data_IF_985702866212
#
_entry.id   IF_985702866212
#
_cell.length_a   1.000
_cell.length_b   1.000
_cell.length_c   1.000
_cell.angle_alpha   90.00
_cell.angle_beta   90.00
_cell.angle_gamma   90.00
#
_symmetry.space_group_name_H-M   'P 1'
#
loop_
_entity.id
_entity.type
_entity.pdbx_description
1 polymer ?
#
# COMPACT_ATOMS: atom_id res chain seq x y z
N UNK A 1 15.93 -7.45 8.75
CA UNK A 1 16.64 -7.15 7.93
C UNK A 1 16.68 -8.36 6.70
N UNK A 2 16.28 -8.51 5.63
CA UNK A 2 16.37 -9.31 4.80
C UNK A 2 17.46 -8.98 3.67
N UNK A 3 18.46 -9.55 2.86
CA UNK A 3 19.25 -8.57 1.57
C UNK A 3 18.53 -9.15 1.13
N UNK A 4 18.11 -8.67 0.10
CA UNK A 4 17.50 -8.97 -1.18
C UNK A 4 18.31 -8.60 -2.81
N UNK A 5 18.16 -9.03 -4.15
CA UNK A 5 18.96 -9.35 -4.98
C UNK A 5 18.89 -7.74 -5.94
N UNK A 6 19.78 -7.41 -5.85
CA UNK A 6 19.83 -5.53 -6.65
C UNK A 6 21.24 -5.60 -7.81
N UNK A 7 20.88 -4.89 -8.37
CA UNK A 7 21.90 -4.85 -9.48
C UNK A 7 23.40 -4.43 -9.58
N UNK A 8 23.35 -4.03 -8.33
CA UNK A 8 25.25 -3.87 -8.08
C UNK A 8 25.48 -3.36 -6.69
N UNK A 9 24.53 -3.45 -5.64
CA UNK A 9 24.86 -2.89 -4.50
C UNK A 9 23.92 -3.61 -3.02
N UNK A 10 24.39 -3.31 -2.38
CA UNK A 10 23.40 -3.78 -0.56
C UNK A 10 21.75 -3.57 -0.52
N UNK A 11 21.17 -3.83 -1.40
CA UNK A 11 19.82 -3.73 -0.74
C UNK A 11 19.28 -4.54 0.35
N UNK A 12 18.70 -3.76 1.74
CA UNK A 12 17.64 -4.54 2.61
C UNK A 12 16.85 -4.17 2.53
N UNK A 13 15.92 -4.92 2.91
CA UNK A 13 14.39 -4.45 3.33
C UNK A 13 14.24 -4.62 4.58
N UNK A 14 13.80 -4.00 5.88
CA UNK A 14 13.41 -3.62 6.91
C UNK A 14 11.70 -4.75 7.15
N UNK A 15 11.93 -4.91 8.07
CA UNK A 15 10.63 -5.74 8.67
C UNK A 15 10.26 -5.99 10.18
N UNK A 16 9.27 -6.13 10.66
CA UNK A 16 8.84 -6.58 11.49
C UNK A 16 8.07 -7.40 12.18
N UNK A 17 8.52 -8.59 12.35
CA UNK A 17 7.40 -10.16 12.82
C UNK A 17 6.81 -9.83 13.80
N UNK A 18 5.34 -10.48 13.88
CA UNK A 18 5.21 -10.36 15.08
C UNK A 18 4.31 -12.15 15.18
N UNK A 19 4.45 -13.10 16.08
CA UNK A 19 3.94 -14.64 15.78
C UNK A 19 2.56 -14.42 16.42
N UNK A 20 1.77 -15.05 15.64
CA UNK A 20 0.29 -15.04 16.45
C UNK A 20 0.26 -15.37 17.65
N UNK A 21 -0.72 -14.20 18.55
CA UNK A 21 -0.80 -14.58 20.18
C UNK A 21 -1.71 -15.70 20.70
N UNK A 22 -2.30 -16.53 19.40
CA UNK A 22 -3.49 -17.59 19.46
C UNK A 22 -2.25 -18.94 19.06
N UNK A 23 -1.68 -18.88 17.91
CA UNK A 23 -1.09 -20.26 17.46
C UNK A 23 -0.34 -20.12 16.50
N UNK A 24 1.11 -20.43 16.35
CA UNK A 24 2.03 -20.21 15.41
C UNK A 24 1.40 -21.01 13.89
N UNK A 25 0.35 -21.97 14.15
CA UNK A 25 -0.17 -22.72 12.84
C UNK A 25 -1.36 -21.57 12.03
N UNK A 26 -1.40 -20.23 12.98
CA UNK A 26 -2.46 -18.91 12.05
C UNK A 26 -1.57 -18.61 11.01
N UNK A 27 -2.74 -18.20 9.86
CA UNK A 27 -1.89 -17.69 8.76
C UNK A 27 -0.99 -16.72 8.55
N UNK A 28 0.15 -16.54 7.92
CA UNK A 28 0.71 -15.42 7.60
C UNK A 28 0.19 -14.09 7.03
N UNK A 29 0.14 -13.48 7.35
CA UNK A 29 -0.26 -12.00 6.92
C UNK A 29 0.75 -11.00 6.68
N UNK A 30 1.00 -10.63 5.35
CA UNK A 30 2.14 -9.68 5.37
C UNK A 30 0.77 -8.32 5.03
N UNK A 31 1.64 -6.97 5.84
CA UNK A 31 1.34 -5.49 5.07
C UNK A 31 1.72 -4.88 4.75
N UNK A 32 1.13 -3.74 4.06
CA UNK A 32 2.07 -3.40 2.81
C UNK A 32 1.59 -2.23 3.10
N UNK A 33 2.10 -0.56 3.82
CA UNK A 33 1.34 0.32 3.97
C UNK A 33 1.55 1.07 1.77
N UNK A 34 0.70 2.26 1.75
CA UNK A 34 0.88 2.72 0.32
C UNK A 34 1.60 3.75 0.63
N UNK A 35 1.47 4.76 -0.17
CA UNK A 35 1.97 6.04 -0.31
C UNK A 35 2.15 6.88 -1.82
N UNK A 36 2.94 6.14 -2.50
CA UNK A 36 4.10 5.17 -2.32
C UNK A 36 5.01 5.73 -1.41
N UNK A 37 5.75 4.47 -0.64
CA UNK A 37 6.72 5.32 0.48
C UNK A 37 6.83 5.33 1.69
N UNK A 38 5.05 5.26 1.80
CA UNK A 38 5.28 5.56 3.43
C UNK A 38 5.54 3.92 4.00
N UNK A 39 5.97 4.06 5.41
CA UNK A 39 6.58 2.97 5.93
C UNK A 39 5.40 2.23 6.85
N UNK A 40 5.76 0.93 6.72
CA UNK A 40 4.44 0.15 7.03
C UNK A 40 4.50 -0.43 8.98
N UNK A 41 5.42 0.38 9.52
CA UNK A 41 5.21 0.45 10.93
C UNK A 41 4.32 2.13 11.22
N UNK A 42 3.69 2.67 10.74
CA UNK A 42 2.40 3.21 10.97
C UNK A 42 1.21 2.31 11.06
N UNK A 43 1.14 1.10 10.61
CA UNK A 43 -0.21 0.03 10.76
C UNK A 43 0.61 -0.63 11.67
N UNK A 44 2.07 -0.92 12.78
CA UNK A 44 2.09 -1.63 13.41
C UNK A 44 1.58 -1.04 14.96
N UNK A 45 1.59 0.69 14.71
CA UNK A 45 1.36 1.41 15.84
C UNK A 45 -0.04 2.20 15.91
N UNK A 46 -0.73 2.43 14.71
CA UNK A 46 -2.02 3.45 14.52
C UNK A 46 -3.11 2.36 14.10
N UNK A 47 -2.54 1.07 13.38
CA UNK A 47 -4.24 0.75 13.18
C UNK A 47 -4.08 -1.08 13.26
N UNK A 48 -3.47 -1.84 12.90
CA UNK A 48 -3.99 -3.28 12.90
C UNK A 48 -2.83 -3.77 13.84
N UNK A 49 -1.42 -3.34 14.09
CA UNK A 49 -0.55 -3.54 14.90
C UNK A 49 -0.68 -3.99 16.28
N UNK A 50 -0.01 -5.11 17.00
CA UNK A 50 0.24 -5.56 18.38
C UNK A 50 0.30 -4.06 19.24
N UNK A 51 0.28 -3.00 19.06
CA UNK A 51 0.59 -1.83 19.94
C UNK A 51 -0.26 -0.66 19.55
N UNK A 52 -0.35 -0.01 20.16
CA UNK A 52 -0.22 1.60 20.08
C UNK A 52 0.88 2.32 20.70
N UNK A 53 0.78 3.27 20.68
CA UNK A 53 1.97 4.48 21.47
C UNK A 53 1.06 4.93 22.20
N UNK A 54 1.21 5.27 23.78
CA UNK A 54 0.49 6.27 24.54
C UNK A 54 0.86 7.11 24.58
N UNK A 55 0.41 8.48 25.30
CA UNK A 55 0.94 9.60 25.29
C UNK A 55 2.48 10.04 26.06
N UNK A 56 2.78 9.23 26.72
CA UNK A 56 3.73 8.57 27.66
C UNK A 56 5.19 8.15 26.97
N UNK A 57 4.65 7.55 25.74
CA UNK A 57 5.31 6.69 24.15
C UNK A 57 5.48 5.38 24.67
N UNK A 58 5.13 4.81 25.84
CA UNK A 58 5.04 3.56 25.95
C UNK A 58 4.01 2.75 24.96
N UNK A 59 4.52 1.70 25.02
CA UNK A 59 3.78 0.34 24.18
C UNK A 59 2.37 0.02 25.02
N UNK A 60 0.96 -0.06 24.59
CA UNK A 60 -0.05 -0.17 24.86
C UNK A 60 -0.37 -1.71 23.86
N UNK A 61 -1.10 -2.61 24.42
CA UNK A 61 -1.73 -3.63 23.94
C UNK A 61 -2.85 -3.18 23.02
N UNK A 62 -3.01 -3.22 21.79
CA UNK A 62 -4.18 -3.48 20.83
C UNK A 62 -4.86 -4.61 20.79
N UNK A 63 -5.73 -4.19 21.89
CA UNK A 63 -7.18 -5.33 21.98
C UNK A 63 -7.78 -5.85 20.89
N UNK A 64 -7.47 -5.18 19.61
CA UNK A 64 -8.05 -5.38 18.63
C UNK A 64 -6.80 -5.25 17.18
N UNK A 65 -5.88 -5.99 17.59
CA UNK A 65 -4.53 -6.27 16.61
C UNK A 65 -4.70 -7.71 15.78
N UNK A 66 -4.56 -7.29 15.00
CA UNK A 66 -4.69 -8.35 14.08
C UNK A 66 -3.68 -9.98 14.39
N UNK A 67 -2.88 -9.88 15.02
CA UNK A 67 -1.73 -10.99 15.31
C UNK A 67 -2.62 -11.56 16.28
N UNK A 68 -4.09 -11.50 17.09
CA UNK A 68 -4.57 -12.74 17.72
C UNK A 68 -4.92 -13.73 17.28
N UNK A 69 -4.96 -13.66 15.94
CA UNK A 69 -5.43 -14.65 14.92
C UNK A 69 -4.30 -14.78 13.30
N UNK A 70 -3.42 -14.22 13.49
CA UNK A 70 -2.52 -14.42 12.65
C UNK A 70 -1.24 -13.93 12.62
N UNK A 71 0.22 -14.67 12.15
CA UNK A 71 1.74 -13.86 12.64
C UNK A 71 1.64 -12.73 11.29
N UNK A 72 2.04 -11.97 12.02
CA UNK A 72 1.84 -10.44 11.37
C UNK A 72 3.54 -10.33 10.75
N UNK A 73 3.79 -9.49 9.48
CA UNK A 73 4.55 -9.44 8.50
C UNK A 73 4.58 -7.63 8.02
N UNK A 74 4.93 -6.97 8.66
CA UNK A 74 5.31 -5.30 8.23
C UNK A 74 6.56 -5.19 7.46
N UNK A 75 6.32 -4.82 6.22
CA UNK A 75 7.55 -4.91 5.20
C UNK A 75 7.77 -3.32 5.10
N UNK A 76 8.84 -2.79 5.25
CA UNK A 76 9.57 -1.71 4.77
C UNK A 76 9.90 -1.37 3.06
N UNK A 77 8.64 -0.91 2.38
CA UNK A 77 8.99 -0.98 0.98
C UNK A 77 8.39 0.02 -0.05
N UNK A 78 8.88 0.26 -1.00
CA UNK A 78 10.05 -0.25 -1.87
C UNK A 78 11.22 0.49 -1.04
N UNK A 79 12.45 -0.57 -1.73
CA UNK A 79 13.93 0.32 -1.00
C UNK A 79 13.98 1.68 -0.97
N UNK A 80 14.27 2.42 0.32
CA UNK A 80 14.08 3.71 0.20
C UNK A 80 12.93 4.16 1.48
N UNK A 81 12.12 3.20 2.05
CA UNK A 81 11.27 3.72 2.37
C UNK A 81 11.62 3.29 4.00
N UNK A 82 10.94 3.98 4.64
CA UNK A 82 11.30 3.50 6.18
C UNK A 82 12.71 3.04 6.60
N UNK A 83 12.88 2.35 7.40
CA UNK A 83 14.48 1.88 7.50
C UNK A 83 14.66 0.71 6.08
N UNK A 84 14.10 0.52 5.10
CA UNK A 84 14.67 0.01 4.33
C UNK A 84 15.40 0.78 2.94
N UNK A 85 16.93 0.50 2.73
CA UNK A 85 17.57 1.08 2.06
C UNK A 85 18.55 -0.01 1.09
N UNK A 86 18.88 0.76 0.20
CA UNK A 86 20.23 0.75 -0.74
C UNK A 86 21.03 1.87 -0.57
N UNK A 87 22.54 1.39 -1.07
CA UNK A 87 23.72 1.99 -1.13
C UNK A 87 23.80 2.67 -2.47
N UNK A 88 22.96 2.18 -3.25
CA UNK A 88 22.55 2.87 -5.20
C UNK A 88 20.95 3.53 -5.14
N UNK A 89 20.98 4.41 -5.42
CA UNK A 89 20.24 4.82 -5.35
C UNK A 89 19.01 4.34 -7.32
N UNK A 90 20.34 3.43 -7.84
CA UNK A 90 19.20 3.17 -9.06
C UNK A 90 18.64 2.03 -8.76
N UNK A 91 18.93 1.29 -7.80
CA UNK A 91 18.17 0.39 -7.06
C UNK A 91 16.31 0.49 -6.63
N UNK A 92 16.27 2.17 -6.51
CA UNK A 92 15.01 2.24 -5.79
C UNK A 92 13.88 2.11 -6.85
N UNK A 93 12.89 1.48 -6.91
CA UNK A 93 11.83 0.78 -7.75
C UNK A 93 10.66 2.02 -7.97
N UNK A 94 10.58 1.87 -9.35
CA UNK A 94 9.79 2.96 -9.88
C UNK A 94 8.66 2.05 -10.71
N UNK A 95 8.79 1.15 -10.57
CA UNK A 95 7.57 0.01 -11.17
C UNK A 95 7.44 -0.75 -10.27
N UNK A 96 6.00 -1.20 -10.42
CA UNK A 96 5.05 -2.96 -9.65
C UNK A 96 6.17 -4.06 -9.83
N UNK A 97 6.51 -4.19 -11.29
CA UNK A 97 7.50 -4.92 -11.47
C UNK A 97 8.62 -5.27 -10.69
N UNK A 98 9.50 -4.28 -10.63
CA UNK A 98 10.51 -4.41 -9.83
C UNK A 98 10.39 -4.29 -8.32
N UNK A 99 9.17 -3.53 -7.65
CA UNK A 99 8.47 -4.26 -6.41
C UNK A 99 8.25 -5.31 -6.36
N UNK A 100 7.40 -5.67 -6.93
CA UNK A 100 7.07 -7.43 -6.59
C UNK A 100 8.24 -8.24 -6.65
N UNK A 101 8.96 -8.12 -7.49
CA UNK A 101 9.78 -8.96 -7.64
C UNK A 101 10.90 -9.38 -6.12
N UNK A 102 11.43 -7.70 -6.16
CA UNK A 102 12.07 -7.43 -4.43
C UNK A 102 11.26 -8.06 -3.17
N UNK A 103 9.72 -7.99 -2.89
CA UNK A 103 8.92 -8.60 -2.16
C UNK A 103 9.08 -10.14 -2.50
N UNK A 104 8.86 -10.88 -3.64
CA UNK A 104 9.10 -12.33 -3.93
C UNK A 104 10.40 -12.49 -3.13
N UNK A 105 11.64 -11.60 -3.38
CA UNK A 105 13.29 -12.02 -2.81
C UNK A 105 13.07 -12.59 -1.45
N UNK A 106 12.16 -11.08 -1.27
CA UNK A 106 12.07 -11.28 0.66
C UNK A 106 11.30 -12.22 1.47
N UNK A 107 10.19 -12.64 0.51
CA UNK A 107 9.49 -13.54 0.97
C UNK A 107 10.33 -15.11 0.71
N UNK A 108 11.13 -15.66 0.01
CA UNK A 108 11.92 -16.15 0.15
C UNK A 108 13.12 -16.47 1.18
N UNK A 109 13.67 -15.34 1.37
CA UNK A 109 14.54 -15.59 2.17
C UNK A 109 13.69 -15.55 3.55
N UNK A 110 12.84 -15.04 3.93
CA UNK A 110 11.98 -14.93 5.01
C UNK A 110 11.69 -16.30 5.58
N UNK A 111 10.67 -17.16 4.39
CA UNK A 111 10.26 -18.69 4.59
C UNK A 111 11.32 -19.41 4.97
N UNK A 112 12.50 -18.76 3.77
CA UNK A 112 14.02 -19.77 4.33
C UNK A 112 14.41 -19.76 5.87
N UNK A 113 14.37 -18.72 6.51
CA UNK A 113 14.55 -18.52 7.76
C UNK A 113 13.70 -19.18 9.02
N UNK A 114 12.45 -19.18 8.34
CA UNK A 114 10.99 -19.43 9.40
C UNK A 114 10.33 -20.45 8.45
N UNK A 115 10.85 -21.41 8.02
CA UNK A 115 10.36 -22.63 7.64
C UNK A 115 9.21 -23.24 8.17
N UNK A 116 8.77 -23.50 9.03
CA UNK A 116 7.73 -23.83 9.97
C UNK A 116 6.32 -22.76 9.57
N UNK A 117 7.38 -21.56 8.97
CA UNK A 117 5.63 -20.91 8.52
C UNK A 117 5.47 -20.97 7.10
N UNK A 118 5.99 -21.36 5.99
CA UNK A 118 6.13 -21.57 4.88
C UNK A 118 4.68 -22.54 4.44
N UNK A 119 4.10 -23.07 5.40
CA UNK A 119 3.22 -23.98 5.11
C UNK A 119 2.14 -23.37 5.90
N UNK A 120 2.14 -22.35 6.45
CA UNK A 120 0.76 -21.80 6.77
C UNK A 120 -0.07 -21.39 5.59
N UNK A 121 -1.48 -20.86 5.20
CA UNK A 121 -2.11 -20.21 4.57
C UNK A 121 -1.28 -18.51 4.56
N UNK A 122 -1.16 -18.43 3.44
CA UNK A 122 -0.81 -16.49 3.81
C UNK A 122 -1.05 -15.69 2.76
N UNK A 123 -1.42 -14.25 3.54
CA UNK A 123 -2.51 -13.15 2.80
C UNK A 123 -1.33 -12.00 2.55
N UNK A 124 -1.83 -11.83 1.47
CA UNK A 124 -1.58 -10.34 0.78
C UNK A 124 -1.85 -9.33 1.23
N UNK A 125 -1.93 -7.95 2.42
CA UNK A 125 -2.44 -7.20 2.83
C UNK A 125 -1.95 -5.59 2.72
N UNK A 126 -2.57 -5.00 2.93
CA UNK A 126 -2.05 -3.35 2.36
C UNK A 126 -3.33 -2.19 2.34
N UNK A 127 -3.10 -1.24 2.27
CA UNK A 127 -4.14 0.29 1.90
C UNK A 127 -3.17 1.22 0.72
N UNK A 128 -4.41 1.80 0.34
CA UNK A 128 -4.18 3.06 -0.21
C UNK A 128 -3.08 2.61 -1.78
N UNK A 129 -2.07 3.21 -1.80
CA UNK A 129 -0.95 2.82 -2.93
C UNK A 129 -0.77 1.61 -3.05
N UNK A 130 -1.30 0.50 -1.93
CA UNK A 130 -0.74 -1.21 -1.94
C UNK A 130 -1.60 -1.16 -2.60
N UNK A 131 -2.92 -0.64 -3.48
CA UNK A 131 -3.84 -1.15 -3.97
C UNK A 131 -3.38 -1.31 -5.80
N UNK A 132 -1.99 -0.84 -6.01
CA UNK A 132 -1.36 -1.40 -7.16
C UNK A 132 0.00 -2.14 -6.52
N UNK A 133 0.45 -2.49 -5.65
CA UNK A 133 1.56 -3.08 -4.91
C UNK A 133 0.60 -4.57 -4.89
N UNK A 134 0.06 -4.73 -4.43
CA UNK A 134 -0.63 -6.15 -4.14
C UNK A 134 -0.77 -6.86 -5.23
N UNK A 135 -1.98 -6.88 -6.01
CA UNK A 135 -2.12 -7.18 -7.35
C UNK A 135 -0.40 -7.48 -8.07
N UNK A 136 0.57 -6.83 -8.27
CA UNK A 136 1.37 -7.35 -9.17
C UNK A 136 2.09 -7.99 -8.22
N UNK A 137 2.45 -7.89 -6.77
CA UNK A 137 2.80 -8.81 -5.85
C UNK A 137 2.42 -10.36 -5.57
N UNK A 138 0.67 -10.39 -5.89
CA UNK A 138 -0.25 -11.86 -5.75
C UNK A 138 0.15 -12.24 -7.27
N UNK A 139 0.28 -11.48 -8.08
CA UNK A 139 0.63 -12.08 -9.93
C UNK A 139 1.70 -12.72 -9.79
N UNK A 140 2.99 -12.31 -9.08
CA UNK A 140 4.44 -12.42 -9.19
C UNK A 140 4.50 -13.97 -8.16
N UNK A 141 3.49 -13.71 -7.18
CA UNK A 141 3.73 -15.14 -6.46
C UNK A 141 3.53 -16.15 -7.23
N UNK A 142 1.82 -15.80 -7.63
CA UNK A 142 1.66 -16.89 -8.64
C UNK A 142 2.75 -17.30 -9.90
N UNK A 143 2.98 -16.72 -10.40
CA UNK A 143 3.95 -17.03 -11.57
C UNK A 143 4.63 -17.95 -11.12
N UNK A 144 5.52 -17.38 -9.95
CA UNK A 144 6.59 -18.23 -9.49
C UNK A 144 6.34 -19.65 -8.82
N UNK A 145 5.01 -19.44 -8.12
CA UNK A 145 4.51 -21.14 -7.53
C UNK A 145 4.52 -21.93 -8.94
N UNK A 146 3.71 -21.71 -9.99
CA UNK A 146 3.69 -22.21 -11.19
C UNK A 146 4.63 -22.39 -11.64
N UNK A 147 5.65 -21.67 -12.01
CA UNK A 147 6.99 -21.98 -12.40
C UNK A 147 8.01 -23.02 -11.21
N UNK A 148 7.80 -23.47 -10.44
CA UNK A 148 8.28 -23.77 -8.87
C UNK A 148 9.41 -23.20 -8.70
N UNK A 149 9.31 -21.92 -8.71
CA UNK A 149 10.68 -20.95 -8.41
C UNK A 149 10.98 -20.85 -6.82
N UNK A 150 11.96 -21.23 -6.31
CA UNK A 150 12.21 -21.25 -5.11
C UNK A 150 11.29 -21.87 -4.09
N UNK A 151 11.01 -21.62 -2.69
CA UNK A 151 9.92 -22.38 -1.55
C UNK A 151 8.73 -21.74 -2.50
N UNK A 152 7.55 -23.06 -2.23
CA UNK A 152 6.27 -22.13 -2.70
C UNK A 152 5.98 -21.86 -1.65
N UNK A 153 4.90 -20.64 -1.58
CA UNK A 153 4.11 -19.58 -0.75
C UNK A 153 2.77 -20.19 -0.87
N UNK A 154 2.04 -20.77 0.01
CA UNK A 154 0.74 -21.10 -0.04
C UNK A 154 -0.10 -19.68 0.55
N UNK A 155 -0.44 -18.96 -1.11
CA UNK A 155 -0.95 -17.65 -1.15
C UNK A 155 -2.76 -18.06 -1.22
N UNK A 156 -2.85 -17.88 -0.35
CA UNK A 156 -4.69 -18.19 -0.16
C UNK A 156 -5.58 -16.80 -0.76
N UNK A 157 -5.18 -15.86 -0.66
CA UNK A 157 -5.88 -14.52 -1.10
C UNK A 157 -5.39 -13.19 -0.70
N UNK A 158 -6.11 -11.96 -0.89
CA UNK A 158 -5.41 -10.98 -0.68
C UNK A 158 -6.70 -9.82 -0.46
N UNK A 159 -6.07 -8.86 0.23
CA UNK A 159 -6.89 -8.12 0.78
C UNK A 159 -6.57 -6.23 0.44
N UNK A 160 -7.19 -5.50 -0.26
CA UNK A 160 -6.76 -3.77 -0.08
C UNK A 160 -7.94 -3.09 0.41
N UNK A 161 -7.27 -2.15 1.38
CA UNK A 161 -8.30 -1.12 2.24
C UNK A 161 -7.66 0.04 1.32
N UNK A 162 -9.29 0.76 1.20
CA UNK A 162 -9.18 2.22 0.60
C UNK A 162 -8.24 2.12 -0.38
N UNK A 163 -8.37 1.09 -1.45
CA UNK A 163 -6.82 1.12 -2.31
C UNK A 163 -7.31 2.04 -3.93
N UNK A 164 -5.98 3.07 -3.95
CA UNK A 164 -5.69 2.71 -5.36
C UNK A 164 -5.77 1.99 -6.27
N UNK A 165 -6.86 1.47 -7.45
CA UNK A 165 -6.53 0.14 -8.00
C UNK A 165 -6.74 0.50 -9.68
N UNK A 166 -7.32 1.09 -10.01
CA UNK A 166 -7.96 1.54 -11.27
C UNK A 166 -8.57 3.14 -11.15
N UNK A 167 -7.31 3.85 -11.79
CA UNK A 167 -7.70 5.51 -11.72
C UNK A 167 -8.75 5.89 -12.13
N UNK A 168 -9.17 5.02 -14.05
CA UNK A 168 -9.68 5.42 -14.65
C UNK A 168 -11.16 5.88 -14.14
N UNK A 169 -11.90 4.57 -13.30
CA UNK A 169 -12.95 4.34 -12.40
C UNK A 169 -12.88 5.40 -11.16
N UNK A 170 -11.31 5.17 -10.61
CA UNK A 170 -12.14 6.27 -9.20
C UNK A 170 -11.65 7.54 -9.29
N UNK A 171 -11.20 8.69 -10.58
CA UNK A 171 -11.19 9.65 -10.44
C UNK A 171 -12.16 10.32 -11.04
N UNK A 172 -12.85 9.87 -11.76
CA UNK A 172 -14.42 10.48 -12.13
C UNK A 172 -15.21 10.51 -10.47
N UNK A 173 -15.22 9.17 -9.60
CA UNK A 173 -15.81 8.99 -8.34
C UNK A 173 -15.52 10.25 -7.64
N UNK A 174 -14.88 11.35 -7.15
CA UNK A 174 -13.92 12.19 -6.97
C UNK A 174 -15.00 13.49 -7.03
N UNK A 175 -15.80 13.55 -8.02
CA UNK A 175 -16.50 14.60 -8.03
C UNK A 175 -17.88 14.61 -7.92
N UNK A 176 -18.42 12.96 -8.36
CA UNK A 176 -20.02 12.58 -7.50
C UNK A 176 -20.08 12.54 -6.05
N UNK A 177 -18.78 11.54 -5.23
CA UNK A 177 -18.63 12.24 -4.23
C UNK A 177 -18.57 13.21 -3.19
N UNK A 178 -17.99 14.37 -3.71
CA UNK A 178 -18.04 15.72 -3.21
C UNK A 178 -19.11 16.39 -3.12
N UNK A 179 -19.85 16.20 -4.46
CA UNK A 179 -21.06 16.83 -4.58
C UNK A 179 -22.32 15.92 -3.70
N UNK A 180 -22.52 14.62 -3.81
CA UNK A 180 -22.82 13.78 -2.73
C UNK A 180 -22.79 14.33 -1.14
N UNK A 181 -21.89 14.55 -0.99
CA UNK A 181 -21.20 15.10 0.63
C UNK A 181 -20.91 16.59 1.38
N UNK A 182 -21.66 17.05 -0.14
CA UNK A 182 -21.83 18.60 0.30
C UNK A 182 -20.64 19.61 0.03
N UNK A 183 -19.51 18.67 -0.13
CA UNK A 183 -18.21 19.16 -0.48
C UNK A 183 -18.27 20.60 -1.55
N UNK A 184 -18.83 20.57 -2.27
CA UNK A 184 -19.26 20.86 -3.74
C UNK A 184 -20.74 21.47 -3.70
N UNK A 185 -20.71 22.53 -4.39
CA UNK A 185 -21.91 23.11 -4.94
C UNK A 185 -22.10 22.32 -6.24
N UNK A 186 -23.48 22.74 -6.46
CA UNK A 186 -23.83 21.98 -8.13
C UNK A 186 -22.84 22.51 -9.58
N UNK A 187 -22.59 24.12 -9.35
CA UNK A 187 -21.38 24.51 -9.96
C UNK A 187 -20.41 24.40 -10.11
N UNK A 188 -19.79 24.12 -8.93
CA UNK A 188 -18.51 23.76 -8.81
C UNK A 188 -18.09 22.28 -9.00
N UNK A 189 -19.33 21.36 -9.05
CA UNK A 189 -19.29 20.07 -9.84
C UNK A 189 -19.38 20.09 -11.05
N UNK A 190 -20.21 20.85 -11.50
CA UNK A 190 -19.93 21.10 -13.19
C UNK A 190 -19.10 21.88 -13.53
N UNK A 191 -18.37 22.71 -13.20
CA UNK A 191 -17.12 23.02 -13.52
C UNK A 191 -15.89 21.98 -13.44
N UNK A 192 -15.43 21.51 -12.03
CA UNK A 192 -14.92 20.45 -12.41
C UNK A 192 -14.67 19.06 -12.58
N UNK A 193 -16.13 18.74 -13.10
CA UNK A 193 -16.37 17.30 -13.89
C UNK A 193 -16.36 17.43 -15.50
N UNK A 194 -15.93 18.64 -15.63
CA UNK A 194 -15.51 19.00 -17.13
C UNK A 194 -13.84 18.25 -17.28
N UNK A 195 -12.83 17.96 -16.50
CA UNK A 195 -11.55 17.87 -16.37
C UNK A 195 -11.92 16.13 -16.67
N UNK A 196 -13.22 15.72 -15.89
CA UNK A 196 -13.03 14.13 -16.22
C UNK A 196 -12.46 13.48 -17.11
N UNK A 197 -13.57 13.91 -18.42
CA UNK A 197 -12.88 13.04 -19.76
C UNK A 197 -12.05 13.39 -20.39
N UNK A 198 -11.08 14.61 -19.70
CA UNK A 198 -9.58 14.98 -20.55
C UNK A 198 -8.52 13.88 -19.48
N UNK A 199 -9.35 13.55 -17.96
CA UNK A 199 -8.03 12.66 -17.26
C UNK A 199 -8.36 11.27 -17.56
N UNK A 200 -9.97 10.72 -17.80
CA UNK A 200 -9.69 9.64 -18.72
C UNK A 200 -8.92 9.24 -19.90
N UNK A 201 -9.14 10.28 -20.93
CA UNK A 201 -8.33 10.22 -22.08
C UNK A 201 -6.93 10.30 -22.03
N UNK A 202 -6.35 10.80 -20.91
CA UNK A 202 -4.79 10.69 -20.36
C UNK A 202 -4.17 9.94 -19.91
N UNK A 203 -5.27 9.41 -18.72
CA UNK A 203 -4.72 7.65 -18.10
C UNK A 203 -5.05 6.73 -19.22
N UNK A 204 -5.86 6.51 -20.61
CA UNK A 204 -5.99 5.33 -21.51
C UNK A 204 -4.88 6.10 -22.82
N UNK A 205 -3.98 7.06 -22.37
CA UNK A 205 -2.66 7.30 -23.21
C UNK A 205 -2.09 6.75 -22.72
N UNK A 206 -0.99 6.86 -21.31
CA UNK A 206 -0.72 5.94 -20.54
C UNK A 206 -0.53 4.80 -20.47
N UNK A 207 -1.52 3.93 -20.78
CA UNK A 207 -1.36 2.86 -20.76
C UNK A 207 -0.43 1.73 -20.30
N UNK A 208 0.42 0.94 -20.58
CA UNK A 208 0.88 -0.04 -19.41
C UNK A 208 2.24 0.70 -19.32
N UNK A 209 3.31 1.24 -20.77
CA UNK A 209 4.30 1.45 -21.32
C UNK A 209 4.63 3.02 -21.16
N UNK A 210 3.91 3.78 -20.91
CA UNK A 210 3.96 5.03 -21.29
C UNK A 210 4.48 6.24 -20.07
N UNK A 211 6.06 6.08 -19.84
CA UNK A 211 6.72 7.44 -18.79
C UNK A 211 5.86 8.15 -19.01
N UNK A 212 6.27 9.48 -20.15
CA UNK A 212 5.85 10.59 -20.37
C UNK A 212 4.32 10.62 -20.01
N UNK A 213 3.66 9.98 -20.84
CA UNK A 213 2.30 10.02 -20.98
C UNK A 213 1.37 9.33 -19.73
N UNK A 214 2.14 8.77 -18.98
CA UNK A 214 1.44 8.46 -17.54
C UNK A 214 1.63 9.51 -16.26
N UNK A 215 3.20 10.47 -16.62
CA UNK A 215 3.02 11.56 -15.83
C UNK A 215 2.15 13.04 -16.15
N UNK A 216 1.66 13.10 -17.53
CA UNK A 216 0.96 13.61 -17.87
C UNK A 216 -0.47 14.11 -17.06
N UNK A 217 -0.72 12.40 -17.47
CA UNK A 217 -1.81 11.58 -16.89
C UNK A 217 -2.42 12.09 -14.84
N UNK A 218 -1.15 11.60 -14.79
CA UNK A 218 -0.83 11.89 -12.98
C UNK A 218 -1.37 13.49 -12.99
N UNK A 219 -0.79 14.40 -13.51
CA UNK A 219 -0.86 15.87 -13.48
C UNK A 219 -2.49 16.30 -14.02
N UNK A 220 -2.75 16.05 -14.66
CA UNK A 220 -4.13 16.31 -15.32
C UNK A 220 -5.03 15.76 -14.59
N UNK A 221 -5.11 14.39 -13.92
CA UNK A 221 -6.34 13.76 -12.95
C UNK A 221 -6.19 14.54 -11.91
N UNK A 222 -4.92 15.10 -11.28
CA UNK A 222 -4.71 15.37 -9.83
C UNK A 222 -5.46 16.51 -9.89
N UNK A 223 -5.67 16.98 -11.07
CA UNK A 223 -6.47 18.68 -11.16
C UNK A 223 -7.75 19.21 -10.46
N UNK A 224 -8.27 17.24 -10.38
CA UNK A 224 -9.77 16.63 -10.00
C UNK A 224 -9.57 17.22 -8.27
N UNK A 225 -8.62 16.20 -7.74
CA UNK A 225 -8.83 16.21 -6.71
C UNK A 225 -8.08 17.51 -5.36
N UNK A 226 -7.01 18.49 -6.51
CA UNK A 226 -6.74 19.49 -6.01
C UNK A 226 -7.98 20.35 -5.99
N UNK A 227 -8.49 20.87 -7.27
CA UNK A 227 -9.75 21.31 -7.20
C UNK A 227 -10.98 21.29 -6.07
N UNK A 228 -11.85 20.00 -5.90
CA UNK A 228 -12.01 19.69 -4.73
C UNK A 228 -11.41 20.50 -3.44
N UNK A 229 -10.08 19.81 -3.29
CA UNK A 229 -9.77 20.04 -1.77
C UNK A 229 -9.90 22.00 -1.88
N UNK A 230 -9.44 22.82 -2.67
CA UNK A 230 -9.76 24.16 -2.60
C UNK A 230 -11.01 24.71 -2.21
N UNK A 231 -11.94 24.07 -2.10
CA UNK A 231 -13.63 24.22 -1.96
C UNK A 231 -13.61 23.36 -0.28
N UNK A 232 -13.13 22.24 -0.34
CA UNK A 232 -13.16 21.34 1.28
C UNK A 232 -12.53 22.17 2.11
N UNK A 233 -12.14 23.40 2.32
CA UNK A 233 -11.91 23.94 4.02
C UNK A 233 -10.47 23.30 4.37
N UNK A 234 -10.95 23.03 5.73
CA UNK A 234 -9.76 22.42 6.36
C UNK A 234 -10.35 21.06 6.64
N UNK A 235 -11.15 20.24 5.61
CA UNK A 235 -11.36 18.78 6.08
C UNK A 235 -9.90 18.30 5.32
N UNK A 236 -10.52 16.91 6.49
CA UNK A 236 -9.27 15.94 6.31
C UNK A 236 -9.51 14.54 5.27
N UNK A 237 -8.68 14.98 4.21
CA UNK A 237 -9.13 14.00 2.71
C UNK A 237 -9.26 12.18 3.14
N UNK A 238 -8.47 12.19 4.44
CA UNK A 238 -9.05 10.70 4.90
C UNK A 238 -10.11 10.38 5.33
N UNK A 239 -10.30 11.34 6.21
CA UNK A 239 -12.01 11.30 6.65
C UNK A 239 -12.12 12.64 7.01
N UNK A 240 -13.55 12.83 5.59
CA UNK A 240 -13.96 14.05 5.42
C UNK A 240 -14.74 14.30 6.89
N UNK A 241 -15.21 13.58 7.88
CA UNK A 241 -15.61 14.10 9.17
C UNK A 241 -15.04 14.76 10.13
N UNK A 242 -13.74 15.05 10.03
CA UNK A 242 -12.31 15.57 10.70
C UNK A 242 -12.56 16.63 10.15
N UNK A 243 -11.96 17.65 10.66
CA UNK A 243 -11.25 18.97 10.36
C UNK A 243 -10.22 19.24 10.79
N UNK A 244 -9.00 19.91 10.16
CA UNK A 244 -7.41 19.95 10.84
C UNK A 244 -6.71 18.65 10.46
N UNK A 245 -5.51 18.90 10.60
CA UNK A 245 -4.22 17.93 10.25
C UNK A 245 -4.45 17.07 11.58
N UNK A 246 -4.87 16.97 12.51
CA UNK A 246 -4.88 16.08 13.43
C UNK A 246 -5.66 15.27 13.21
N UNK A 247 -5.01 13.49 12.50
CA UNK A 247 -5.80 12.65 12.23
C UNK A 247 -5.15 11.77 11.10
N UNK A 248 -4.13 11.32 11.44
CA UNK A 248 -3.81 10.29 10.14
C UNK A 248 -4.26 9.14 10.59
N UNK A 249 -5.69 8.64 9.72
CA UNK A 249 -5.85 7.57 9.30
C UNK A 249 -6.69 6.56 11.03
N UNK A 250 -7.92 6.93 10.86
CA UNK A 250 -8.25 5.91 11.65
C UNK A 250 -9.57 5.46 10.84
N UNK A 251 -8.51 4.66 9.70
CA UNK A 251 -9.36 3.65 8.94
C UNK A 251 -8.89 2.02 9.40
N UNK A 252 -9.45 1.01 9.19
CA UNK A 252 -9.53 -0.02 10.22
C UNK A 252 -10.03 0.18 11.85
#
# INVERSE_FOLDING_TARGET
>A
MVSICCSVAVCRMFYLFFESRNSKKDPVVIWLTGGPGCSSELAVFYENGPFSIANNLSLVWNDYGWDKVSNLLYVDQPTGTGFSYSTDRRDIRHNEEGVSNDLYDFLQAFFAEHPQLAKNDFYITGESYAGHYIPAFAARVHRGNKAKEGIHINLKGFAIGNGLTDPAIQYKAYTDFALDMGILTKSEYSRINKVVPVCETAIKLCGTDGTVSCMAAYFVCNIIFNSIMSHAGDINYYDILIYGFYGFIKLV
#
